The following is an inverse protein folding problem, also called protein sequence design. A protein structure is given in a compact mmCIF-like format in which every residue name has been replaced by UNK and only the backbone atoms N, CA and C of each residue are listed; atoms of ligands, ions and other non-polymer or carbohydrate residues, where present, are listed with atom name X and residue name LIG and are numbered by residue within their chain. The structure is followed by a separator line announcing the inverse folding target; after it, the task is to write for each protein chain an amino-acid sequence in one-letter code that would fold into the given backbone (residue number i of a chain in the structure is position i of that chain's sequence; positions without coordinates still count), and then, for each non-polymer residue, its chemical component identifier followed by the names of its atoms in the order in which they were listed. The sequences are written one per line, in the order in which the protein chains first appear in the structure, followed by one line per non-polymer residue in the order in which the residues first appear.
data_IF_741252805568
#
_entry.id   IF_741252805568
#
_cell.length_a   1.000
_cell.length_b   1.000
_cell.length_c   1.000
_cell.angle_alpha   90.00
_cell.angle_beta   90.00
_cell.angle_gamma   90.00
#
_symmetry.space_group_name_H-M   'P 1'
#
loop_
_entity.id
_entity.type
_entity.pdbx_description
1 polymer ?
#
# COMPACT_ATOMS: atom_id res chain seq x y z
N UNK A 1 23.29 -37.83 43.92
CA UNK A 1 22.06 -38.64 43.58
C UNK A 1 21.00 -37.26 43.68
N UNK A 2 20.64 -37.16 45.26
CA UNK A 2 19.57 -36.32 45.24
C UNK A 2 19.54 -34.57 44.89
N UNK A 3 20.73 -34.20 44.84
CA UNK A 3 21.53 -32.93 44.25
C UNK A 3 21.27 -32.82 42.58
N UNK A 4 21.33 -33.92 41.63
CA UNK A 4 22.00 -34.10 40.27
C UNK A 4 20.28 -34.26 39.90
N UNK A 5 19.23 -34.90 41.01
CA UNK A 5 17.82 -34.91 40.30
C UNK A 5 17.42 -33.50 40.62
N UNK A 6 17.52 -32.68 41.49
CA UNK A 6 16.95 -31.47 41.98
C UNK A 6 17.36 -30.25 40.29
N UNK A 7 18.53 -30.51 40.20
CA UNK A 7 18.75 -29.84 39.05
C UNK A 7 18.36 -30.01 37.46
N UNK A 8 18.14 -31.43 37.63
CA UNK A 8 17.46 -31.56 36.37
C UNK A 8 15.81 -31.18 36.60
N UNK A 9 15.04 -31.33 37.83
CA UNK A 9 13.89 -31.04 37.80
C UNK A 9 13.49 -29.19 37.80
N UNK A 10 15.08 -28.75 38.20
CA UNK A 10 14.52 -27.20 38.14
C UNK A 10 14.98 -26.85 36.53
N UNK A 11 15.98 -27.31 35.63
CA UNK A 11 16.03 -27.34 34.31
C UNK A 11 14.72 -27.51 33.32
N UNK A 12 13.78 -28.54 34.04
CA UNK A 12 12.59 -28.81 33.85
C UNK A 12 11.68 -28.07 33.57
N UNK A 13 11.70 -27.21 34.60
CA UNK A 13 10.84 -26.49 35.38
C UNK A 13 10.63 -24.95 34.10
N UNK A 14 11.97 -24.42 34.74
CA UNK A 14 12.69 -23.42 33.79
C UNK A 14 12.61 -23.62 31.98
N UNK A 15 12.68 -24.34 31.48
CA UNK A 15 12.28 -24.41 29.86
C UNK A 15 11.10 -25.04 29.93
N UNK A 16 10.30 -25.29 30.61
CA UNK A 16 8.61 -25.13 30.61
C UNK A 16 7.94 -24.40 30.13
N UNK A 17 8.34 -23.12 31.36
CA UNK A 17 8.05 -22.11 31.48
C UNK A 17 8.35 -21.11 30.24
N UNK A 18 9.12 -21.20 29.54
CA UNK A 18 9.64 -20.49 28.42
C UNK A 18 8.58 -21.11 27.30
N UNK A 19 8.24 -22.57 27.15
CA UNK A 19 7.11 -22.86 26.37
C UNK A 19 5.74 -22.01 26.37
N UNK A 20 5.26 -21.27 27.42
CA UNK A 20 3.97 -21.29 27.70
C UNK A 20 3.73 -19.93 27.27
N UNK A 21 5.22 -19.11 27.44
CA UNK A 21 4.62 -17.39 26.54
C UNK A 21 4.61 -17.68 25.69
N UNK A 22 3.03 -17.20 25.16
CA UNK A 22 2.70 -16.87 23.72
C UNK A 22 3.41 -15.73 22.95
N UNK A 23 4.29 -16.22 22.30
CA UNK A 23 4.62 -15.79 20.80
C UNK A 23 3.68 -14.45 20.69
N UNK A 24 3.70 -13.33 21.36
CA UNK A 24 2.56 -12.19 21.11
C UNK A 24 3.27 -11.57 19.72
N UNK A 25 2.37 -12.52 18.79
CA UNK A 25 2.24 -12.07 17.37
C UNK A 25 1.35 -10.34 17.47
N UNK A 26 2.12 -9.60 17.30
CA UNK A 26 1.70 -8.05 17.27
C UNK A 26 0.80 -8.18 15.84
N UNK A 27 -0.32 -7.98 16.17
CA UNK A 27 -1.38 -8.18 15.22
C UNK A 27 -1.26 -6.38 14.49
N UNK A 28 -0.42 -6.82 13.40
CA UNK A 28 -0.25 -5.16 12.94
C UNK A 28 -1.95 -4.87 12.36
N UNK A 29 -2.40 -3.72 12.75
CA UNK A 29 -3.26 -3.09 11.99
C UNK A 29 -3.51 -2.81 10.52
N UNK A 30 -4.22 -3.45 9.74
CA UNK A 30 -4.03 -2.93 8.01
C UNK A 30 -5.16 -2.17 7.94
N UNK A 31 -5.08 -1.07 7.71
CA UNK A 31 -6.23 -0.09 7.40
C UNK A 31 -6.86 0.19 5.87
N UNK A 32 -7.41 -0.31 5.42
CA UNK A 32 -7.76 0.26 3.49
C UNK A 32 -8.70 1.42 3.20
N UNK A 33 -8.18 1.98 2.61
CA UNK A 33 -8.96 3.17 1.77
C UNK A 33 -8.81 3.38 0.27
N UNK A 34 -10.37 3.01 -0.19
CA UNK A 34 -10.99 2.52 -1.62
C UNK A 34 -11.45 4.03 -1.53
N UNK A 35 -11.29 4.61 -2.88
CA UNK A 35 -11.66 6.11 -3.45
C UNK A 35 -11.94 6.20 -5.02
N UNK A 36 -12.36 6.47 -5.72
CA UNK A 36 -12.97 6.13 -7.15
C UNK A 36 -12.08 6.95 -7.75
N UNK A 37 -11.58 6.72 -8.76
CA UNK A 37 -10.70 7.71 -9.60
C UNK A 37 -11.20 8.12 -10.49
N UNK A 38 -10.81 9.57 -10.64
CA UNK A 38 -11.53 10.36 -11.87
C UNK A 38 -10.38 10.45 -12.98
N UNK A 39 -9.33 10.80 -13.02
CA UNK A 39 -8.46 10.95 -14.30
C UNK A 39 -7.02 9.97 -13.53
N UNK A 40 -6.21 9.52 -14.54
CA UNK A 40 -5.25 8.67 -14.82
C UNK A 40 -4.68 9.74 -16.02
N UNK A 41 -3.57 10.34 -15.57
CA UNK A 41 -2.43 10.72 -16.64
C UNK A 41 -1.41 9.80 -16.59
N UNK A 42 -0.99 9.05 -17.96
CA UNK A 42 0.34 8.94 -18.07
C UNK A 42 1.79 10.22 -18.43
N UNK A 43 2.53 9.32 -17.35
CA UNK A 43 3.77 10.26 -17.03
C UNK A 43 4.99 9.54 -17.39
N UNK A 44 6.30 10.02 -17.88
CA UNK A 44 7.58 9.58 -18.11
C UNK A 44 7.70 8.93 -17.07
N UNK A 45 7.81 9.58 -15.77
CA UNK A 45 7.97 9.45 -14.51
C UNK A 45 7.18 8.69 -13.74
N UNK A 46 6.29 8.29 -13.82
CA UNK A 46 5.12 7.52 -13.10
C UNK A 46 3.50 8.01 -13.83
N UNK A 47 2.43 7.69 -12.59
CA UNK A 47 1.15 8.26 -13.11
C UNK A 47 0.24 9.26 -11.86
N UNK A 48 0.25 10.23 -12.87
CA UNK A 48 -0.42 11.17 -11.88
C UNK A 48 -1.87 10.40 -11.88
N UNK A 49 -2.78 10.44 -10.45
CA UNK A 49 -3.61 10.48 -10.41
C UNK A 49 -4.78 10.94 -9.69
N UNK A 50 -6.00 11.70 -10.23
CA UNK A 50 -6.95 12.55 -9.37
C UNK A 50 -7.82 11.41 -8.82
N UNK A 51 -8.35 11.76 -7.79
CA UNK A 51 -9.44 10.55 -7.18
C UNK A 51 -10.33 11.95 -6.20
N UNK A 52 -11.46 10.86 -6.01
CA UNK A 52 -12.56 11.29 -4.91
C UNK A 52 -12.64 11.15 -4.03
N UNK A 53 -12.92 12.82 -3.37
CA UNK A 53 -12.77 12.86 -1.94
C UNK A 53 -14.18 13.01 -1.25
N UNK A 54 -14.26 12.66 0.31
CA UNK A 54 -15.28 13.44 0.79
C UNK A 54 -15.97 14.86 0.74
N UNK A 55 -17.24 15.25 0.49
CA UNK A 55 -17.65 16.59 0.19
C UNK A 55 -17.05 17.27 -1.23
N UNK A 56 -17.37 16.10 -2.20
CA UNK A 56 -17.28 16.73 -3.51
C UNK A 56 -15.70 17.11 -4.13
N UNK A 57 -14.84 17.11 -3.19
CA UNK A 57 -13.38 17.51 -3.05
C UNK A 57 -12.80 16.32 -4.05
N UNK A 58 -11.75 17.18 -4.48
CA UNK A 58 -10.40 15.82 -5.08
C UNK A 58 -9.45 15.57 -4.53
N UNK A 59 -8.71 14.77 -4.16
CA UNK A 59 -7.14 14.23 -4.10
C UNK A 59 -6.22 14.26 -4.99
N UNK A 60 -4.96 14.15 -5.47
CA UNK A 60 -4.39 13.67 -6.05
C UNK A 60 -2.95 12.92 -5.75
N UNK A 61 -2.24 12.48 -6.29
CA UNK A 61 -1.09 11.69 -6.31
C UNK A 61 -0.62 11.35 -7.54
N UNK A 62 0.68 11.26 -6.72
CA UNK A 62 1.64 11.31 -8.07
C UNK A 62 2.65 9.88 -7.77
N UNK A 63 2.06 8.65 -8.42
CA UNK A 63 2.63 7.49 -8.40
C UNK A 63 3.93 7.11 -9.01
N UNK A 64 5.29 6.94 -9.06
CA UNK A 64 6.62 7.10 -9.53
C UNK A 64 6.40 5.76 -10.31
N UNK A 65 6.73 5.41 -11.57
CA UNK A 65 6.92 3.98 -12.18
C UNK A 65 7.87 2.91 -11.57
N UNK A 66 8.73 3.24 -10.64
CA UNK A 66 9.35 2.40 -9.72
C UNK A 66 8.97 1.75 -9.26
N UNK A 67 7.94 2.38 -8.22
CA UNK A 67 7.11 1.37 -7.46
C UNK A 67 5.88 0.54 -8.11
N UNK A 68 6.12 0.41 -9.45
CA UNK A 68 5.53 -0.69 -10.00
C UNK A 68 6.32 -1.85 -10.32
N UNK A 69 7.89 -1.41 -9.71
CA UNK A 69 8.44 -2.73 -10.34
C UNK A 69 8.06 -3.38 -8.98
N UNK A 70 8.48 -5.28 -9.62
CA UNK A 70 8.12 -6.28 -8.44
C UNK A 70 8.99 -6.15 -7.21
N UNK A 71 9.83 -5.84 -7.14
CA UNK A 71 11.06 -5.50 -6.39
C UNK A 71 11.22 -4.14 -5.43
N UNK A 72 10.08 -3.33 -5.97
CA UNK A 72 10.09 -2.26 -4.95
C UNK A 72 8.34 -2.75 -4.18
N UNK A 73 7.23 -2.36 -5.80
CA UNK A 73 5.53 -2.98 -4.72
C UNK A 73 5.02 -2.10 -3.98
N UNK A 74 5.48 -1.02 -4.22
CA UNK A 74 4.94 0.19 -3.42
C UNK A 74 3.57 0.15 -3.96
N UNK A 75 3.40 0.13 -5.14
CA UNK A 75 2.42 0.26 -6.28
C UNK A 75 2.18 -1.23 -7.23
N UNK A 76 0.59 -1.25 -7.07
CA UNK A 76 0.18 -2.21 -7.73
C UNK A 76 -0.76 -1.68 -9.03
N UNK A 77 -0.52 -1.85 -10.42
CA UNK A 77 -1.79 -1.61 -11.31
C UNK A 77 -2.19 -2.66 -11.84
N UNK A 78 -3.64 -2.80 -11.29
CA UNK A 78 -4.40 -4.07 -11.90
C UNK A 78 -4.99 -3.60 -13.17
N UNK A 79 -5.04 -3.44 -14.54
CA UNK A 79 -5.75 -3.48 -15.65
C UNK A 79 -6.89 -4.33 -15.83
N UNK A 80 -8.26 -3.63 -15.56
CA UNK A 80 -9.55 -4.67 -15.66
C UNK A 80 -10.30 -4.06 -17.18
N UNK A 81 -10.63 -5.19 -17.01
CA UNK A 81 -12.09 -5.11 -18.48
C UNK A 81 -13.40 -5.35 -18.19
N UNK A 82 -14.22 -4.72 -18.82
CA UNK A 82 -15.68 -4.82 -18.83
C UNK A 82 -16.10 -3.45 -17.87
N UNK A 83 -17.22 -3.59 -17.14
CA UNK A 83 -17.57 -2.50 -16.45
C UNK A 83 -17.50 -2.58 -14.94
N UNK A 84 -16.63 -1.83 -14.91
CA UNK A 84 -16.01 -1.40 -13.36
C UNK A 84 -15.34 -0.18 -13.35
N UNK A 85 -16.09 0.61 -12.22
CA UNK A 85 -15.86 1.61 -11.29
C UNK A 85 -14.12 1.56 -11.42
N UNK A 86 -13.02 2.69 -11.59
CA UNK A 86 -11.99 2.73 -11.89
C UNK A 86 -11.48 2.77 -10.52
N UNK A 87 -10.60 2.84 -9.53
CA UNK A 87 -10.42 2.80 -7.84
C UNK A 87 -8.94 3.12 -7.82
N UNK A 88 -8.55 3.83 -6.70
CA UNK A 88 -7.23 3.82 -5.70
C UNK A 88 -7.88 3.24 -4.51
N UNK A 89 -6.52 2.01 -4.18
CA UNK A 89 -6.81 1.61 -2.35
C UNK A 89 -5.56 2.14 -2.25
N UNK A 90 -5.24 3.27 -1.23
CA UNK A 90 -4.53 3.09 0.08
C UNK A 90 -4.30 2.17 0.95
N UNK A 91 -3.29 1.68 1.48
CA UNK A 91 -3.53 0.83 2.25
C UNK A 91 -2.09 1.06 2.96
N UNK A 92 -2.32 1.41 4.49
CA UNK A 92 -1.75 1.55 5.69
C UNK A 92 -1.80 0.52 6.56
N UNK A 93 -0.66 0.33 6.97
CA UNK A 93 0.13 -0.45 8.36
C UNK A 93 0.29 0.18 9.46
N UNK A 94 -0.33 0.09 10.74
CA UNK A 94 -0.33 0.66 11.83
C UNK A 94 -0.06 2.54 11.61
N UNK A 95 -0.85 2.47 10.88
CA UNK A 95 -1.55 3.94 10.82
C UNK A 95 -0.59 5.20 9.17
N UNK A 96 0.43 4.06 9.16
CA UNK A 96 1.52 4.93 8.06
C UNK A 96 0.86 4.26 7.20
N UNK A 97 1.41 4.56 5.88
CA UNK A 97 1.39 4.02 4.42
C UNK A 97 2.20 3.00 4.12
N UNK A 98 1.70 1.57 3.75
CA UNK A 98 2.37 0.74 3.37
C UNK A 98 2.44 0.56 1.76
N UNK A 99 1.21 0.21 1.05
CA UNK A 99 1.23 0.20 -0.60
C UNK A 99 0.02 1.36 -1.20
N UNK A 100 0.01 1.53 -2.42
CA UNK A 100 -1.18 1.78 -3.47
C UNK A 100 -1.43 0.55 -4.38
N UNK A 101 -2.58 0.76 -4.64
CA UNK A 101 -3.47 -0.27 -5.27
C UNK A 101 -4.35 0.66 -6.51
N UNK A 102 -3.51 0.62 -7.79
CA UNK A 102 -4.57 1.14 -8.67
C UNK A 102 -5.17 0.26 -9.97
N UNK A 103 -6.56 0.73 -9.34
CA UNK A 103 -7.60 -0.75 -10.71
C UNK A 103 -8.04 0.28 -11.50
N UNK A 104 -7.54 -0.01 -13.15
CA UNK A 104 -7.44 0.72 -14.01
C UNK A 104 -8.31 0.30 -15.31
N UNK A 105 -8.83 0.93 -16.15
CA UNK A 105 -9.31 0.25 -17.40
C UNK A 105 -7.95 0.06 -17.62
N UNK A 106 -8.41 -1.45 -18.69
CA UNK A 106 -7.18 -1.84 -19.84
C UNK A 106 -7.28 -0.94 -20.70
N UNK A 107 -8.82 -0.68 -21.26
CA UNK A 107 -8.94 0.50 -22.75
C UNK A 107 -7.91 1.45 -22.26
N UNK A 108 -7.76 2.13 -23.05
CA UNK A 108 -6.76 3.59 -22.55
C UNK A 108 -7.48 4.39 -23.16
N UNK A 109 -8.36 4.32 -24.11
CA UNK A 109 -9.83 5.20 -24.72
C UNK A 109 -10.99 5.42 -23.68
N UNK A 110 -11.06 4.87 -22.59
CA UNK A 110 -11.62 5.16 -21.19
C UNK A 110 -11.78 6.50 -20.99
N UNK A 111 -12.65 7.18 -20.52
CA UNK A 111 -12.47 8.47 -20.01
C UNK A 111 -11.83 9.04 -18.83
N UNK A 112 -11.35 7.78 -17.84
CA UNK A 112 -10.37 7.82 -16.92
C UNK A 112 -9.48 8.20 -17.78
N UNK A 113 -9.03 8.17 -18.01
CA UNK A 113 -7.61 8.41 -19.12
C UNK A 113 -7.38 9.24 -19.58
N UNK A 114 -6.43 10.39 -19.64
CA UNK A 114 -6.44 11.11 -19.39
C UNK A 114 -5.03 11.68 -20.30
N UNK A 115 -4.58 12.59 -20.83
CA UNK A 115 -3.23 13.33 -22.00
C UNK A 115 -3.18 14.22 -21.34
N UNK A 116 -1.86 14.38 -20.85
CA UNK A 116 -1.39 16.16 -20.31
C UNK A 116 0.14 16.01 -20.88
N UNK A 117 0.59 17.45 -21.27
CA UNK A 117 2.27 17.80 -21.85
C UNK A 117 2.78 17.45 -20.78
N UNK A 118 4.00 16.55 -21.02
CA UNK A 118 4.93 16.70 -20.07
C UNK A 118 6.02 17.39 -19.62
N UNK A 119 5.69 18.81 -20.30
CA UNK A 119 6.37 19.92 -19.51
C UNK A 119 5.10 20.55 -18.55
N UNK A 120 3.97 20.32 -18.16
CA UNK A 120 3.05 20.51 -17.36
C UNK A 120 3.49 19.64 -15.60
N UNK A 121 3.79 18.65 -15.79
CA UNK A 121 4.00 18.09 -14.57
C UNK A 121 5.67 17.99 -14.14
N UNK A 122 6.17 18.35 -13.99
CA UNK A 122 7.71 18.94 -13.34
C UNK A 122 8.02 17.28 -12.68
N UNK A 123 9.66 16.70 -12.55
CA UNK A 123 9.62 15.42 -12.23
C UNK A 123 9.53 15.52 -10.67
N UNK A 124 10.09 16.35 -10.19
CA UNK A 124 9.91 16.63 -8.19
C UNK A 124 8.51 16.16 -7.96
N UNK A 125 7.98 16.24 -8.74
CA UNK A 125 6.61 15.42 -7.98
C UNK A 125 6.11 13.91 -8.18
N UNK A 126 7.15 13.31 -8.94
CA UNK A 126 6.91 11.85 -8.44
C UNK A 126 8.23 11.67 -7.89
N UNK A 127 9.46 12.50 -7.37
CA UNK A 127 10.03 12.14 -6.01
C UNK A 127 9.95 11.86 -4.81
N UNK A 128 8.70 11.12 -4.77
CA UNK A 128 8.35 10.58 -3.32
C UNK A 128 8.60 9.51 -2.95
N UNK A 129 8.72 9.17 -1.49
CA UNK A 129 8.79 8.20 -0.90
C UNK A 129 7.79 7.39 -0.04
N UNK A 130 6.55 8.17 -0.11
CA UNK A 130 5.32 7.95 0.44
C UNK A 130 4.28 8.88 -0.15
N UNK A 131 2.91 8.20 0.34
CA UNK A 131 1.64 8.77 -0.22
C UNK A 131 0.60 9.45 0.96
N UNK A 132 0.58 10.71 0.64
CA UNK A 132 -0.41 11.38 2.13
C UNK A 132 -2.16 11.21 1.34
N UNK A 133 -2.91 10.34 1.51
CA UNK A 133 -3.76 10.46 0.77
C UNK A 133 -4.65 11.45 1.88
N UNK A 134 -5.42 12.18 1.03
CA UNK A 134 -6.49 13.33 1.75
C UNK A 134 -7.72 12.46 2.12
N UNK A 135 -8.31 12.55 2.72
CA UNK A 135 -9.37 12.24 2.96
C UNK A 135 -10.56 13.23 3.07
#
# INVERSE_FOLDING_TARGET
MKKTMLLMLFFILVFGCFALLPAAAEESDLYTINTQILRIFPHKYGYYVIYRRAGLKTGEVFIPHEWFDRRDSRAVLNLVEGNVNPYLTFVLRNGEFDHVRVCAMKNTRHGTWGTIPETAIPQERFQVETLNPKF
#
